data_IF_308010779071
#
_entry.id   IF_308010779071
#
_cell.length_a   1.000
_cell.length_b   1.000
_cell.length_c   1.000
_cell.angle_alpha   90.00
_cell.angle_beta   90.00
_cell.angle_gamma   90.00
#
_symmetry.space_group_name_H-M   'P 1'
#
loop_
_entity.id
_entity.type
_entity.pdbx_description
1 polymer ?
#
# COMPACT_ATOMS: atom_id res chain seq x y z
N UNK A 1 13.76 1.05 16.09
CA UNK A 1 14.24 2.69 15.48
C UNK A 1 12.47 3.11 14.67
N UNK A 2 11.97 3.89 15.04
CA UNK A 2 10.50 4.35 14.67
C UNK A 2 11.10 4.80 13.14
N UNK A 3 10.82 3.98 11.70
CA UNK A 3 10.97 4.05 10.52
C UNK A 3 10.54 5.95 10.56
N UNK A 4 10.86 6.63 9.29
CA UNK A 4 10.15 8.13 8.77
C UNK A 4 9.17 7.87 8.34
N UNK A 5 7.68 8.64 8.55
CA UNK A 5 6.47 8.25 7.81
C UNK A 5 6.88 9.59 6.77
N UNK A 6 7.12 8.91 4.90
CA UNK A 6 7.61 9.50 3.88
C UNK A 6 6.02 10.36 3.57
N UNK A 7 4.89 10.54 4.06
CA UNK A 7 4.06 10.64 3.55
C UNK A 7 2.40 10.97 3.96
N UNK A 8 1.66 11.38 3.60
CA UNK A 8 0.56 11.52 4.59
C UNK A 8 -0.42 10.51 3.57
N UNK A 9 -1.43 9.49 4.22
CA UNK A 9 -2.40 8.47 4.12
C UNK A 9 -3.91 9.35 4.09
N UNK A 10 -3.52 9.84 3.92
CA UNK A 10 -5.63 10.15 3.85
C UNK A 10 -6.65 9.53 4.38
N UNK A 11 -7.28 9.56 3.62
CA UNK A 11 -8.40 8.47 4.47
C UNK A 11 -8.45 7.05 4.13
N UNK A 12 -7.88 6.28 5.05
CA UNK A 12 -7.79 4.98 4.62
C UNK A 12 -8.76 4.20 5.04
N UNK A 13 -9.13 3.16 3.71
CA UNK A 13 -10.63 2.58 3.32
C UNK A 13 -9.64 1.12 2.85
N UNK A 14 -10.75 -0.19 2.42
CA UNK A 14 -10.33 -1.02 2.00
C UNK A 14 -11.41 -1.30 1.32
N UNK A 15 -10.97 -2.28 0.03
CA UNK A 15 -12.44 -3.16 -0.40
C UNK A 15 -12.58 -4.49 0.33
N UNK A 16 -14.30 -4.72 0.54
CA UNK A 16 -14.92 -5.53 0.82
C UNK A 16 -13.80 -7.01 0.83
N UNK A 17 -13.60 -7.40 -0.38
CA UNK A 17 -12.73 -8.56 -0.77
C UNK A 17 -11.08 -8.39 0.03
N UNK A 18 -10.80 -7.25 0.10
CA UNK A 18 -9.06 -7.26 0.80
C UNK A 18 -9.23 -7.54 1.84
N UNK A 19 -10.67 -6.65 2.47
CA UNK A 19 -10.79 -6.92 3.96
C UNK A 19 -11.01 -8.43 4.52
N UNK A 20 -11.97 -9.41 4.02
CA UNK A 20 -11.95 -10.25 3.88
C UNK A 20 -11.16 -11.51 3.46
N UNK A 21 -9.62 -10.95 3.06
CA UNK A 21 -8.83 -11.95 2.66
C UNK A 21 -8.06 -12.12 3.89
N UNK A 22 -7.96 -10.58 4.12
CA UNK A 22 -6.91 -9.90 5.32
C UNK A 22 -7.16 -10.92 6.51
N UNK A 23 -8.53 -11.11 6.97
CA UNK A 23 -8.98 -11.42 8.05
C UNK A 23 -8.77 -12.83 8.13
N UNK A 24 -9.05 -13.83 7.05
CA UNK A 24 -8.71 -15.22 6.10
C UNK A 24 -7.62 -15.26 7.26
N UNK A 25 -6.24 -14.64 6.15
CA UNK A 25 -5.03 -14.72 6.64
C UNK A 25 -4.52 -14.45 7.79
N UNK A 26 -5.23 -13.92 8.48
CA UNK A 26 -4.81 -13.50 10.07
C UNK A 26 -3.71 -12.33 9.73
N UNK A 27 -4.13 -11.38 8.71
CA UNK A 27 -3.04 -10.26 8.49
C UNK A 27 -2.87 -9.07 8.91
N UNK A 28 -1.90 -8.61 9.88
CA UNK A 28 -2.48 -7.43 9.99
C UNK A 28 -1.92 -5.54 9.08
N UNK A 29 -3.20 -5.63 8.57
CA UNK A 29 -3.25 -4.65 7.74
C UNK A 29 -2.68 -3.36 8.53
N UNK A 30 -2.32 -2.68 9.65
CA UNK A 30 -1.84 -1.75 10.22
C UNK A 30 -0.14 -1.79 9.98
N UNK A 31 0.44 -2.80 10.48
CA UNK A 31 1.56 -3.44 9.61
C UNK A 31 1.77 -2.88 8.14
N UNK A 32 0.84 -3.72 7.28
CA UNK A 32 1.52 -2.99 5.89
C UNK A 32 1.02 -1.44 5.84
N UNK A 33 0.46 -1.27 6.44
CA UNK A 33 0.55 0.61 6.24
C UNK A 33 1.31 1.06 6.40
N UNK A 34 1.86 1.08 7.84
CA UNK A 34 2.82 1.62 7.81
C UNK A 34 4.29 1.10 7.19
N UNK A 35 4.32 -0.30 6.84
CA UNK A 35 5.17 -0.54 5.71
C UNK A 35 5.07 0.33 4.48
N UNK A 36 3.71 0.40 3.91
CA UNK A 36 3.59 1.20 2.95
C UNK A 36 4.35 2.81 3.56
N UNK A 37 3.39 3.32 4.18
CA UNK A 37 4.31 4.65 4.40
C UNK A 37 5.70 5.07 4.53
N UNK A 38 5.95 4.46 5.25
CA UNK A 38 7.73 4.32 5.69
C UNK A 38 8.72 3.50 4.22
N UNK A 39 8.21 3.61 2.95
CA UNK A 39 9.22 3.30 2.11
C UNK A 39 9.49 1.58 1.61
N UNK A 40 8.92 0.57 2.41
CA UNK A 40 8.48 -0.53 1.89
C UNK A 40 7.45 -0.70 1.16
N UNK A 41 7.93 -0.85 -0.14
CA UNK A 41 7.25 -0.91 -1.21
C UNK A 41 6.23 -2.31 -1.36
N UNK A 42 7.20 -3.16 -0.82
CA UNK A 42 7.07 -4.56 -1.17
C UNK A 42 7.13 -5.26 -2.31
N UNK A 43 6.57 -6.47 -2.78
CA UNK A 43 6.80 -7.00 -3.89
C UNK A 43 6.41 -6.66 -4.97
N UNK A 44 7.38 -5.46 -5.15
CA UNK A 44 7.47 -4.57 -6.24
C UNK A 44 8.72 -5.21 -7.30
N UNK A 45 8.71 -4.62 -9.06
CA UNK A 45 9.97 -4.78 -9.54
C UNK A 45 10.65 -3.34 -9.50
N UNK A 46 11.84 -2.94 -9.81
CA UNK A 46 12.17 -1.81 -9.12
C UNK A 46 12.41 -0.23 -9.90
N UNK A 47 11.55 -0.83 -11.43
CA UNK A 47 11.09 0.34 -12.18
C UNK A 47 9.40 0.96 -11.05
N UNK A 48 9.02 0.10 -10.65
CA UNK A 48 7.57 0.35 -9.62
C UNK A 48 8.41 1.28 -8.35
N UNK A 49 9.32 0.47 -8.01
CA UNK A 49 9.78 1.49 -6.65
C UNK A 49 10.35 2.76 -6.92
N UNK A 50 10.99 2.71 -7.79
CA UNK A 50 11.65 4.14 -8.60
C UNK A 50 10.38 5.09 -8.45
N UNK A 51 9.20 4.50 -9.38
CA UNK A 51 8.26 5.50 -9.70
C UNK A 51 7.88 6.06 -8.28
N UNK A 52 7.73 4.76 -7.40
CA UNK A 52 7.13 5.62 -5.80
C UNK A 52 7.72 6.43 -5.20
N UNK A 53 9.71 6.51 -5.21
CA UNK A 53 10.19 7.65 -5.00
C UNK A 53 9.99 8.83 -5.85
N UNK A 54 9.80 8.29 -6.69
CA UNK A 54 9.17 9.75 -7.67
C UNK A 54 8.02 10.68 -7.45
N UNK A 55 7.43 10.06 -6.92
CA UNK A 55 6.43 10.16 -6.70
C UNK A 55 5.70 11.02 -5.33
N UNK A 56 6.82 10.84 -4.55
CA UNK A 56 7.14 11.58 -3.19
C UNK A 56 7.32 13.01 -3.08
N UNK A 57 8.24 13.15 -4.17
CA UNK A 57 8.37 14.58 -5.04
C UNK A 57 7.09 15.27 -6.03
N UNK A 58 6.25 14.73 -6.58
CA UNK A 58 6.22 15.15 -7.84
C UNK A 58 4.53 14.95 -7.43
N UNK A 59 4.00 14.06 -6.17
CA UNK A 59 2.58 13.93 -5.84
C UNK A 59 1.81 13.29 -7.04
N UNK A 60 2.45 12.02 -7.10
CA UNK A 60 1.81 11.02 -8.28
C UNK A 60 1.24 10.33 -7.24
N UNK A 61 0.51 9.07 -7.78
CA UNK A 61 0.21 7.67 -7.17
C UNK A 61 1.10 7.06 -6.21
N UNK A 62 1.01 6.84 -5.23
CA UNK A 62 2.20 5.51 -4.68
C UNK A 62 1.49 4.46 -4.72
N UNK A 63 2.30 3.28 -4.38
CA UNK A 63 1.58 1.95 -4.74
C UNK A 63 2.62 0.84 -3.93
N UNK A 64 2.04 -0.16 -3.48
CA UNK A 64 2.51 -1.03 -2.79
C UNK A 64 2.07 -2.32 -2.93
N UNK A 65 2.78 -3.81 -3.01
CA UNK A 65 1.95 -4.80 -3.29
C UNK A 65 2.82 -5.77 -2.02
N UNK A 66 2.08 -6.30 -1.56
CA UNK A 66 2.34 -7.31 -0.21
C UNK A 66 1.99 -8.73 -0.58
N UNK A 67 2.96 -9.69 -0.94
CA UNK A 67 2.29 -10.94 -1.20
C UNK A 67 2.35 -11.91 0.65
N UNK A 68 1.05 -12.49 0.12
CA UNK A 68 0.40 -13.20 1.41
C UNK A 68 -0.04 -14.59 1.04
N UNK A 69 0.01 -15.53 1.84
CA UNK A 69 0.05 -16.62 0.92
C UNK A 69 0.38 -17.15 -0.23
N UNK A 70 -0.85 -17.07 -1.35
CA UNK A 70 -1.10 -17.76 -2.95
C UNK A 70 -1.31 -16.47 -3.44
N UNK A 71 -1.62 -15.33 -2.79
CA UNK A 71 -2.29 -14.01 -3.61
C UNK A 71 -1.57 -12.83 -2.83
N UNK A 72 -1.82 -11.55 -2.95
CA UNK A 72 -1.52 -10.71 -3.09
C UNK A 72 -2.45 -8.94 -2.34
N UNK A 73 -1.90 -8.28 -1.32
CA UNK A 73 -3.09 -7.31 -1.11
C UNK A 73 -2.33 -6.01 -1.31
N UNK A 74 -3.01 -5.21 -2.17
CA UNK A 74 -2.20 -4.00 -2.73
C UNK A 74 -2.93 -2.71 -1.73
N UNK A 75 -1.63 -2.12 -1.65
CA UNK A 75 -2.18 -0.55 -1.24
C UNK A 75 -1.74 0.34 -1.88
N UNK A 76 -3.01 1.27 -2.43
CA UNK A 76 -2.55 2.53 -3.40
C UNK A 76 -2.68 4.06 -2.59
N UNK A 77 -2.07 5.03 -2.39
CA UNK A 77 -2.24 6.09 -2.36
C UNK A 77 -2.11 6.80 -3.13
N UNK A 78 -3.64 7.56 -3.46
CA UNK A 78 -3.82 8.78 -4.74
C UNK A 78 -3.16 9.73 -4.57
N UNK A 79 -2.43 10.47 -5.89
CA UNK A 79 -1.67 11.59 -5.87
C UNK A 79 -1.74 12.68 -4.59
N UNK A 80 -3.13 13.46 -4.81
CA UNK A 80 -3.56 14.05 -3.88
C UNK A 80 -3.51 13.67 -2.38
N UNK A 81 -3.29 12.78 -2.06
CA UNK A 81 -2.78 11.56 -1.31
C UNK A 81 -4.23 12.22 0.09
N UNK A 82 -5.72 12.02 -0.60
CA UNK A 82 -6.96 12.02 -0.51
C UNK A 82 -7.43 10.69 0.77
N UNK A 83 -6.57 9.70 -0.29
CA UNK A 83 -7.16 8.51 -0.27
C UNK A 83 -6.15 7.32 -0.02
N UNK A 84 -5.71 6.45 0.90
CA UNK A 84 -5.31 5.00 1.07
C UNK A 84 -6.27 4.16 0.83
N UNK A 85 -6.43 2.88 -0.07
CA UNK A 85 -7.42 2.11 -0.11
C UNK A 85 -6.18 1.09 -0.37
N UNK A 86 -6.83 -0.01 0.40
CA UNK A 86 -6.87 -1.75 0.73
C UNK A 86 -7.41 -2.15 -0.41
N UNK A 87 -6.60 -3.39 -1.46
CA UNK A 87 -7.68 -3.91 -2.70
C UNK A 87 -6.90 -5.03 -2.79
N UNK A 88 -7.66 -5.98 -3.34
CA UNK A 88 -7.12 -7.14 -4.27
C UNK A 88 -6.56 -6.91 -5.79
N UNK A 89 -5.54 -7.24 -6.10
CA UNK A 89 -5.10 -7.24 -8.00
C UNK A 89 -6.60 -7.35 -8.69
N UNK A 90 -7.67 -7.95 -8.09
CA UNK A 90 -8.79 -8.22 -8.95
C UNK A 90 -9.91 -7.38 -8.99
N UNK A 91 -9.76 -6.69 -7.84
CA UNK A 91 -10.78 -5.19 -7.12
C UNK A 91 -10.16 -4.19 -7.99
N UNK A 92 -9.01 -3.91 -8.50
CA UNK A 92 -8.39 -3.33 -9.88
C UNK A 92 -9.00 -3.01 -11.39
#
# INVERSE_FOLDING_TARGET
MTRQRLFALGQVVSTPNALAFAEKHQTDLLQLLYRHQTGDWGDLEDEDKESNEEALINDTRIFSSYSIAEDKIWIITEADRSLTTFLMPSDY
#
